data_IF_435210256968
#
_entry.id   IF_435210256968
#
_cell.length_a   1.000
_cell.length_b   1.000
_cell.length_c   1.000
_cell.angle_alpha   90.00
_cell.angle_beta   90.00
_cell.angle_gamma   90.00
#
_symmetry.space_group_name_H-M   'P 1'
#
loop_
_entity.id
_entity.type
_entity.pdbx_description
1 polymer ?
#
# COMPACT_ATOMS: atom_id res chain seq x y z
N UNK A 1 2.53 1.44 -8.16
CA UNK A 1 3.68 2.04 -8.20
C UNK A 1 3.85 1.83 -6.58
N UNK A 2 5.68 1.35 -6.03
CA UNK A 2 6.09 1.51 -4.69
C UNK A 2 7.36 1.69 -4.53
N UNK A 3 8.17 1.96 -3.48
CA UNK A 3 9.07 2.14 -2.95
C UNK A 3 9.38 1.04 -2.10
N UNK A 4 10.56 0.82 -1.35
CA UNK A 4 11.60 -0.10 -0.96
C UNK A 4 11.78 0.71 0.55
N UNK A 5 11.06 -0.44 2.13
CA UNK A 5 11.84 -0.15 2.92
C UNK A 5 13.13 0.30 3.22
N UNK A 6 14.04 1.04 3.68
CA UNK A 6 15.74 1.08 3.89
C UNK A 6 16.05 0.18 4.84
N UNK A 7 15.54 0.04 5.52
CA UNK A 7 15.58 -1.52 6.74
C UNK A 7 15.67 -2.64 6.16
N UNK A 8 14.63 -2.94 5.85
CA UNK A 8 13.65 -3.91 5.18
C UNK A 8 13.11 -3.99 3.70
N UNK A 9 13.63 -4.36 2.38
CA UNK A 9 14.11 -4.31 1.43
C UNK A 9 12.73 -4.86 0.72
N UNK A 10 11.59 -5.77 1.80
CA UNK A 10 10.76 -6.32 1.14
C UNK A 10 9.23 -5.78 1.89
N UNK A 11 9.35 -4.63 2.44
CA UNK A 11 8.41 -3.54 3.00
C UNK A 11 8.47 -3.13 1.86
N UNK A 12 7.03 -2.64 1.44
CA UNK A 12 6.88 -1.70 0.06
C UNK A 12 6.17 -0.59 0.58
N UNK A 13 5.96 0.50 0.29
CA UNK A 13 4.99 1.63 0.49
C UNK A 13 4.66 2.15 -0.85
N UNK A 14 3.56 2.39 -1.01
CA UNK A 14 2.91 3.20 -2.52
C UNK A 14 1.50 3.39 -2.42
N UNK A 15 1.20 3.22 -4.01
CA UNK A 15 -0.20 3.33 -4.74
C UNK A 15 -0.77 2.92 -5.40
N UNK A 16 -1.75 1.90 -5.46
CA UNK A 16 -2.79 1.10 -6.60
C UNK A 16 -3.39 2.48 -7.18
N UNK A 17 -3.33 2.45 -8.15
CA UNK A 17 -4.01 3.10 -9.40
C UNK A 17 -4.99 2.00 -10.09
N UNK A 18 -6.12 2.01 -9.93
CA UNK A 18 -7.70 0.88 -10.42
C UNK A 18 -7.58 1.09 -11.95
N UNK A 19 -7.26 0.92 -13.33
CA UNK A 19 -7.68 0.61 -14.28
C UNK A 19 -9.62 1.15 -14.51
N UNK A 20 -9.82 2.02 -15.40
CA UNK A 20 -11.36 3.00 -14.83
C UNK A 20 -11.32 3.81 -13.76
N UNK A 21 -10.48 4.22 -13.31
CA UNK A 21 -10.75 5.04 -12.34
C UNK A 21 -9.36 5.43 -11.73
N UNK A 22 -8.75 6.13 -12.65
CA UNK A 22 -7.01 6.41 -12.35
C UNK A 22 -6.80 7.66 -11.44
N UNK A 23 -7.98 8.59 -10.94
CA UNK A 23 -8.27 9.62 -10.47
C UNK A 23 -8.31 9.31 -8.61
N UNK A 24 -8.61 8.01 -8.54
CA UNK A 24 -8.87 7.52 -7.50
C UNK A 24 -6.80 6.66 -6.63
N UNK A 25 -6.54 6.82 -5.90
CA UNK A 25 -5.03 6.44 -5.19
C UNK A 25 -5.75 5.79 -3.92
N UNK A 26 -5.30 4.43 -4.26
CA UNK A 26 -5.31 3.21 -3.02
C UNK A 26 -4.01 3.35 -2.27
N UNK A 27 -3.81 3.44 -0.90
CA UNK A 27 -2.73 3.00 -0.45
C UNK A 27 -2.12 1.63 -0.39
N UNK A 28 -0.60 1.94 -0.09
CA UNK A 28 -0.45 -0.05 -0.46
C UNK A 28 0.97 -0.25 0.07
N UNK A 29 0.60 -0.76 1.32
CA UNK A 29 2.10 -1.40 2.61
C UNK A 29 1.95 -2.58 2.65
N UNK A 30 2.94 -2.97 1.83
CA UNK A 30 3.86 -4.48 2.00
C UNK A 30 4.38 -4.53 3.12
N UNK A 31 4.53 -5.40 4.14
CA UNK A 31 5.12 -5.64 5.59
C UNK A 31 5.68 -6.90 5.62
N UNK A 32 7.10 -7.40 5.66
CA UNK A 32 7.12 -9.15 5.87
C UNK A 32 7.54 -9.08 7.00
N UNK A 33 7.44 -10.21 7.78
CA UNK A 33 7.99 -10.64 9.15
C UNK A 33 7.84 -12.18 9.17
N UNK A 34 9.16 -12.69 9.97
CA UNK A 34 9.30 -14.13 10.17
C UNK A 34 8.26 -14.60 11.26
N UNK A 35 7.41 -13.52 11.98
CA UNK A 35 6.47 -13.95 13.24
C UNK A 35 5.29 -14.75 11.73
N UNK A 36 4.58 -15.29 13.01
CA UNK A 36 2.86 -16.24 12.28
C UNK A 36 2.17 -15.75 13.22
N UNK A 37 0.89 -15.43 12.18
CA UNK A 37 -0.34 -15.22 13.75
C UNK A 37 -0.79 -13.96 12.96
N UNK A 38 -0.53 -13.35 11.62
CA UNK A 38 -1.31 -11.74 11.16
C UNK A 38 -2.04 -12.38 10.55
N UNK A 39 -2.37 -13.48 10.11
CA UNK A 39 -3.48 -13.84 8.96
C UNK A 39 -4.99 -13.89 9.93
N UNK A 40 -5.04 -13.81 11.28
CA UNK A 40 -5.81 -13.92 12.36
C UNK A 40 -6.76 -12.12 12.48
N UNK A 41 -5.51 -11.43 11.99
CA UNK A 41 -6.07 -10.15 12.25
C UNK A 41 -6.09 -9.66 10.66
N UNK A 42 -6.62 -10.41 9.67
CA UNK A 42 -7.37 -9.97 8.13
C UNK A 42 -8.64 -9.37 8.93
N UNK A 43 -9.00 -8.15 7.89
CA UNK A 43 -10.31 -7.71 8.15
C UNK A 43 -9.71 -6.62 9.37
N UNK A 44 -9.17 -6.15 10.45
CA UNK A 44 -9.01 -5.57 11.04
C UNK A 44 -8.08 -4.07 10.92
N UNK A 45 -8.35 -3.50 11.50
CA UNK A 45 -7.27 -2.04 11.01
C UNK A 45 -5.94 -1.63 11.90
N UNK A 46 -5.17 -1.29 11.13
CA UNK A 46 -4.04 -1.09 12.18
C UNK A 46 -4.21 0.63 12.21
N UNK A 47 -3.98 0.90 13.46
CA UNK A 47 -3.51 2.66 13.35
C UNK A 47 -2.02 2.71 12.99
N UNK A 48 -1.83 3.51 12.17
CA UNK A 48 -0.07 3.91 11.36
C UNK A 48 0.22 5.27 11.71
N UNK A 49 1.09 5.51 12.07
CA UNK A 49 1.69 7.07 12.35
C UNK A 49 2.44 7.22 10.91
N UNK A 50 2.24 8.29 10.27
CA UNK A 50 3.36 8.37 9.19
C UNK A 50 4.00 10.09 9.47
N UNK A 51 5.25 10.07 9.24
CA UNK A 51 5.94 11.68 9.73
C UNK A 51 6.54 11.73 8.22
N UNK A 52 6.00 12.39 7.47
CA UNK A 52 6.59 12.66 5.95
C UNK A 52 7.49 14.48 6.52
N UNK A 53 8.75 14.24 6.53
CA UNK A 53 9.41 15.40 6.62
C UNK A 53 8.96 15.86 7.72
N UNK A 54 8.98 15.46 8.67
CA UNK A 54 8.23 16.43 10.47
C UNK A 54 6.97 16.56 10.73
N UNK A 55 6.05 16.65 9.45
CA UNK A 55 4.51 16.73 9.65
C UNK A 55 3.47 15.10 9.51
N UNK A 56 3.41 15.09 10.52
CA UNK A 56 2.60 13.50 11.41
C UNK A 56 1.07 13.83 11.37
N UNK A 57 0.96 12.20 10.75
CA UNK A 57 -0.45 11.94 10.50
C UNK A 57 -0.20 10.62 10.99
N UNK A 58 -1.73 10.25 11.75
CA UNK A 58 -2.16 9.14 12.10
C UNK A 58 -3.22 8.52 10.65
N UNK A 59 -3.42 7.30 9.88
CA UNK A 59 -4.35 7.05 9.70
C UNK A 59 -4.49 5.51 9.65
N UNK A 60 -6.04 4.95 9.67
CA UNK A 60 -6.58 3.56 9.77
C UNK A 60 -6.26 3.13 8.65
N UNK A 61 -5.92 1.30 8.47
CA UNK A 61 -5.84 1.19 7.14
C UNK A 61 -5.92 -0.60 7.75
N UNK A 62 -6.69 -1.41 7.02
CA UNK A 62 -7.16 -2.42 6.91
C UNK A 62 -6.33 -3.51 6.19
N UNK A 63 -5.80 -5.06 7.47
CA UNK A 63 -5.59 -5.74 7.00
C UNK A 63 -5.96 -6.60 5.83
N UNK A 64 -5.80 -6.48 4.55
CA UNK A 64 -6.38 -7.07 3.72
C UNK A 64 -6.19 -8.83 3.48
N UNK A 65 -4.86 -8.81 3.28
CA UNK A 65 -4.40 -9.87 3.28
C UNK A 65 -2.82 -10.64 3.42
N UNK A 66 -2.68 -11.74 3.62
CA UNK A 66 -1.45 -12.36 3.92
C UNK A 66 -1.20 -13.48 3.21
N UNK A 67 0.36 -13.54 2.92
CA UNK A 67 0.79 -14.22 1.98
C UNK A 67 1.67 -15.29 2.90
N UNK A 68 1.78 -16.50 3.05
CA UNK A 68 2.81 -17.64 3.71
C UNK A 68 3.82 -17.36 2.35
N UNK A 69 5.13 -17.14 2.58
CA UNK A 69 6.34 -17.40 1.73
C UNK A 69 7.22 -18.04 1.96
N UNK A 70 6.62 -19.78 1.36
CA UNK A 70 7.33 -20.63 1.81
C UNK A 70 7.62 -21.43 2.78
N UNK A 71 6.85 -21.08 4.17
CA UNK A 71 7.50 -21.53 5.32
C UNK A 71 8.04 -20.22 6.43
N UNK A 72 8.79 -19.36 5.45
CA UNK A 72 10.20 -18.75 6.04
C UNK A 72 9.43 -17.34 6.85
N UNK A 73 8.44 -16.76 5.76
CA UNK A 73 8.05 -15.46 6.43
C UNK A 73 6.26 -15.13 5.78
N UNK A 74 6.15 -14.46 6.63
CA UNK A 74 4.51 -13.87 6.30
C UNK A 74 4.74 -12.49 5.68
N UNK A 75 4.10 -12.13 4.19
CA UNK A 75 3.74 -10.87 4.28
C UNK A 75 2.40 -10.57 3.83
N UNK A 76 2.17 -9.32 4.98
CA UNK A 76 0.88 -8.60 4.91
C UNK A 76 0.64 -7.27 4.06
N UNK A 77 -0.86 -7.46 3.63
CA UNK A 77 -0.77 -6.31 2.80
C UNK A 77 -1.73 -5.37 3.40
N UNK A 78 -1.40 -4.70 3.90
CA UNK A 78 -2.47 -3.21 3.97
C UNK A 78 -2.84 -2.34 2.89
N UNK A 79 -4.58 -2.30 2.69
CA UNK A 79 -4.89 -1.50 1.27
C UNK A 79 -6.24 -0.95 1.78
N UNK A 80 -6.92 -0.76 0.98
CA UNK A 80 -8.30 -0.31 0.77
C UNK A 80 -8.69 0.96 1.32
N UNK A 81 -7.34 1.78 1.85
CA UNK A 81 -7.36 3.24 1.81
C UNK A 81 -7.59 4.43 1.03
N UNK A 82 -8.55 5.00 0.55
CA UNK A 82 -8.73 6.22 -0.49
C UNK A 82 -7.87 7.50 -0.09
N UNK A 83 -6.46 7.79 -0.36
CA UNK A 83 -5.83 9.02 -0.03
C UNK A 83 -6.75 10.20 -1.28
N UNK A 84 -5.86 11.13 -0.37
CA UNK A 84 -6.68 12.74 -1.04
C UNK A 84 -5.31 13.11 -2.04
N UNK A 85 -5.89 13.76 -2.91
CA UNK A 85 -4.78 14.55 -3.46
C UNK A 85 -4.24 15.10 -2.98
N UNK A 86 -4.31 16.11 -1.52
CA UNK A 86 -3.27 16.76 -0.88
C UNK A 86 -2.13 16.25 -0.14
N UNK A 87 -2.63 14.79 0.31
CA UNK A 87 -1.46 13.66 0.55
C UNK A 87 -0.63 13.13 -0.42
N UNK A 88 -1.16 12.75 -1.47
CA UNK A 88 -0.06 12.58 -2.77
C UNK A 88 0.74 13.68 -3.19
N UNK A 89 0.13 14.91 -2.79
CA UNK A 89 1.32 16.24 -3.39
C UNK A 89 2.21 16.55 -2.44
N UNK A 90 1.77 16.03 -0.72
CA UNK A 90 3.08 15.94 0.33
C UNK A 90 3.66 14.98 -0.08
N UNK A 91 3.72 14.12 -0.52
CA UNK A 91 4.59 12.86 -0.95
C UNK A 91 5.54 13.11 -1.91
N UNK A 92 4.68 13.83 -2.84
CA UNK A 92 5.78 14.33 -4.34
C UNK A 92 6.74 15.20 -3.78
N UNK A 93 6.57 16.03 -3.16
CA UNK A 93 7.03 17.23 -2.55
C UNK A 93 7.92 16.75 -1.20
N UNK A 94 8.13 15.24 -0.90
CA UNK A 94 9.22 14.91 0.35
C UNK A 94 9.90 13.67 -0.17
N UNK A 95 11.28 13.95 0.68
CA UNK A 95 12.19 13.21 0.32
C UNK A 95 12.26 11.53 1.57
N UNK A 96 11.46 11.77 2.32
CA UNK A 96 11.30 10.60 3.56
C UNK A 96 10.05 10.54 3.74
N UNK A 97 9.59 9.31 4.08
CA UNK A 97 8.43 8.70 4.45
C UNK A 97 9.31 7.92 5.89
N UNK A 98 8.59 8.10 7.10
CA UNK A 98 9.04 7.01 7.93
C UNK A 98 7.31 6.74 8.62
N UNK A 99 7.14 5.19 8.71
CA UNK A 99 5.54 4.35 9.00
C UNK A 99 6.38 4.05 10.00
N UNK A 100 4.99 3.65 11.31
CA UNK A 100 4.85 2.98 12.58
C UNK A 100 3.63 2.61 12.71
N UNK A 101 3.83 1.41 12.63
CA UNK A 101 2.46 0.78 12.99
C UNK A 101 2.73 1.07 14.55
N UNK A 102 0.87 1.37 15.74
CA UNK A 102 0.95 1.73 16.73
C UNK A 102 -0.07 1.04 17.42
N UNK A 103 -1.04 0.59 16.71
CA UNK A 103 -2.09 -0.18 17.46
C UNK A 103 -2.47 -1.60 16.18
N UNK A 104 -3.50 -2.54 16.65
CA UNK A 104 -3.60 -2.78 17.73
C UNK A 104 -2.34 -4.03 18.13
N UNK A 105 -2.09 -3.86 19.36
CA UNK A 105 -0.64 -4.54 20.27
C UNK A 105 -0.50 -6.29 19.57
N UNK A 106 -1.44 -6.85 19.73
CA UNK A 106 -1.75 -8.05 19.17
C UNK A 106 -0.97 -8.09 18.21
N UNK A 107 -1.46 -7.28 16.87
CA UNK A 107 -0.87 -7.48 15.59
C UNK A 107 0.64 -6.48 15.76
N UNK A 108 0.59 -5.93 16.48
CA UNK A 108 2.44 -5.07 16.32
C UNK A 108 3.71 -6.38 17.17
N UNK A 109 2.93 -6.86 18.11
CA UNK A 109 3.19 -8.35 18.76
C UNK A 109 3.65 -9.80 17.22
N UNK A 110 3.55 -9.21 16.29
CA UNK A 110 3.56 -10.18 14.99
C UNK A 110 4.93 -9.50 14.20
N UNK A 111 5.04 -8.35 14.13
CA UNK A 111 5.85 -7.21 13.45
C UNK A 111 7.45 -7.31 13.91
N UNK A 112 8.51 -8.09 13.23
CA UNK A 112 9.48 -8.08 13.86
C UNK A 112 10.27 -6.77 14.16
N UNK A 113 9.94 -5.90 12.68
CA UNK A 113 10.27 -4.22 12.80
C UNK A 113 8.45 -3.28 12.84
N UNK A 114 8.25 -2.21 14.09
CA UNK A 114 7.21 -1.93 13.60
C UNK A 114 6.96 -0.52 12.87
N UNK A 115 8.36 -0.28 12.90
CA UNK A 115 8.82 1.17 11.73
C UNK A 115 9.75 1.31 10.60
N UNK A 116 9.46 1.46 9.69
CA UNK A 116 10.20 1.55 8.53
C UNK A 116 10.44 2.78 8.07
N UNK A 117 11.36 2.90 7.13
CA UNK A 117 11.67 4.40 6.46
C UNK A 117 11.68 4.15 5.53
N UNK A 118 11.29 4.90 4.13
CA UNK A 118 11.06 5.15 2.99
C UNK A 118 11.53 6.36 2.23
N UNK A 119 12.51 5.96 1.53
CA UNK A 119 13.22 7.21 0.48
C UNK A 119 12.05 7.45 -0.70
N UNK A 120 11.56 8.70 -0.48
CA UNK A 120 10.54 9.14 -1.35
C UNK A 120 11.00 9.45 -2.90
N UNK A 121 12.86 9.68 -3.31
CA UNK A 121 13.25 9.82 -4.30
C UNK A 121 12.55 9.35 -5.90
N UNK A 122 12.20 9.89 -6.64
CA UNK A 122 11.48 9.53 -7.93
C UNK A 122 10.56 9.24 -8.07
N UNK A 123 9.56 9.25 -6.90
CA UNK A 123 8.25 9.20 -6.63
C UNK A 123 7.37 9.42 -7.43
N UNK A 124 7.68 11.16 -7.95
CA UNK A 124 6.90 11.58 -8.66
C UNK A 124 6.60 11.12 -10.20
N UNK A 125 7.49 10.86 -10.67
CA UNK A 125 8.17 10.08 -11.86
C UNK A 125 7.53 8.76 -11.88
N UNK A 126 7.67 8.11 -10.84
CA UNK A 126 6.61 6.75 -10.74
C UNK A 126 5.31 6.97 -10.93
N UNK A 127 4.89 8.18 -10.00
CA UNK A 127 3.49 8.33 -9.94
C UNK A 127 2.54 8.82 -11.53
N UNK A 128 3.59 9.95 -12.05
CA UNK A 128 2.97 10.11 -13.59
C UNK A 128 2.82 8.84 -14.55
N UNK A 129 4.34 7.96 -14.22
CA UNK A 129 4.12 7.09 -15.37
C UNK A 129 2.72 5.42 -14.36
N UNK A 130 2.67 5.61 -13.47
CA UNK A 130 1.81 4.83 -13.06
C UNK A 130 0.36 5.42 -13.74
N UNK A 131 0.08 6.63 -13.57
CA UNK A 131 -1.26 7.49 -14.15
C UNK A 131 -1.23 7.58 -15.42
N UNK A 132 -0.59 7.58 -16.23
CA UNK A 132 0.00 7.46 -17.68
C UNK A 132 -0.63 5.99 -17.92
N UNK A 133 -0.20 4.77 -17.72
CA UNK A 133 -0.32 3.11 -17.26
C UNK A 133 -1.85 3.47 -17.35
N UNK A 134 -2.27 3.63 -16.34
CA UNK A 134 -3.57 3.34 -15.86
C UNK A 134 -5.18 4.23 -17.30
N UNK A 135 -4.49 5.14 -17.07
CA UNK A 135 -5.62 5.25 -18.32
C UNK A 135 -5.15 4.64 -19.57
N UNK A 136 -3.73 4.24 -19.90
CA UNK A 136 -3.95 3.27 -21.26
C UNK A 136 -4.87 2.15 -21.23
N UNK A 137 -4.57 1.38 -19.89
CA UNK A 137 -5.27 -0.30 -19.71
C UNK A 137 -6.35 -0.08 -19.78
N UNK A 138 -7.00 1.19 -19.72
CA UNK A 138 -8.59 1.44 -20.45
C UNK A 138 -8.67 1.14 -21.80
N UNK A 139 -7.99 1.03 -22.51
CA UNK A 139 -8.01 0.64 -24.22
C UNK A 139 -8.04 -0.98 -24.06
N UNK A 140 -7.46 -1.48 -23.28
CA UNK A 140 -7.25 -2.99 -23.50
C UNK A 140 -8.59 -3.72 -22.68
N UNK A 141 -8.92 -3.02 -21.73
CA UNK A 141 -10.42 -3.69 -21.58
C UNK A 141 -11.48 -3.54 -22.02
N UNK A 142 -11.62 -4.82 -22.74
CA UNK A 142 -12.93 -4.19 -24.27
C UNK A 142 -13.76 -5.01 -22.57
N UNK A 143 -14.91 -4.27 -22.90
CA UNK A 143 -16.22 -4.40 -22.55
C UNK A 143 -16.71 -5.96 -22.99
N UNK A 144 -16.86 -6.94 -21.35
CA UNK A 144 -17.43 -8.11 -21.67
C UNK A 144 -18.78 -8.38 -22.33
N UNK A 145 -18.93 -8.06 -23.67
CA UNK A 145 -20.55 -7.63 -24.06
C UNK A 145 -21.23 -9.07 -23.28
N UNK A 146 -22.26 -9.52 -22.92
CA UNK A 146 -22.86 -10.93 -22.57
C UNK A 146 -23.24 -11.05 -23.72
N UNK A 147 -22.67 -11.85 -24.47
CA UNK A 147 -23.94 -12.79 -25.56
C UNK A 147 -24.95 -12.94 -25.12
N UNK A 148 -26.20 -12.10 -25.71
CA UNK A 148 -27.31 -12.67 -25.60
C UNK A 148 -27.75 -14.38 -26.09
N UNK A 149 -28.07 -14.99 -25.55
CA UNK A 149 -27.88 -16.33 -25.75
C UNK A 149 -29.68 -16.50 -26.43
N UNK A 150 -29.20 -16.21 -28.01
CA UNK A 150 -30.79 -16.33 -28.51
C UNK A 150 -31.99 -17.15 -28.42
N UNK A 151 -33.05 -17.07 -28.71
CA UNK A 151 -34.39 -17.54 -28.71
C UNK A 151 -34.17 -19.21 -28.82
#
# INVERSE_FOLDING_TARGET
MHTTGETVFGHKFGFIKKPGNCDIDLLYIGWSTYQEGLEKHKGEDALIELDIDGNKGNILIPLVSTYNLAGISTLAIFTNFIVTEYFINLIKESNKLKLTFKSPEEMLNKLDIQTESFNLSGFTDAYQQAYKQCNQLLHLAAPIVPTKTGQ
#
